data_IF_532864390927
#
_entry.id   IF_532864390927
#
_cell.length_a   1.000
_cell.length_b   1.000
_cell.length_c   1.000
_cell.angle_alpha   90.00
_cell.angle_beta   90.00
_cell.angle_gamma   90.00
#
_symmetry.space_group_name_H-M   'P 1'
#
loop_
_entity.id
_entity.type
_entity.pdbx_description
1 polymer ?
#
# COMPACT_ATOMS: atom_id res chain seq x y z
N UNK A 1 -17.45 8.54 6.84
CA UNK A 1 -16.71 7.21 5.44
C UNK A 1 -15.63 6.40 6.14
N UNK A 2 -15.57 5.57 6.12
CA UNK A 2 -13.97 4.68 6.49
C UNK A 2 -13.46 4.77 5.53
N UNK A 3 -11.82 5.16 5.20
CA UNK A 3 -11.50 5.93 4.23
C UNK A 3 -10.56 4.51 3.96
N UNK A 4 -10.11 3.68 2.96
CA UNK A 4 -9.48 2.80 2.83
C UNK A 4 -8.11 3.23 2.32
N UNK A 5 -6.95 2.30 2.43
CA UNK A 5 -5.74 2.73 1.66
C UNK A 5 -5.61 1.32 0.36
N UNK A 6 -5.26 1.68 -0.53
CA UNK A 6 -4.87 0.62 -1.49
C UNK A 6 -2.71 0.54 -1.75
N UNK A 7 -2.40 -0.62 -1.61
CA UNK A 7 -0.98 -0.99 -1.71
C UNK A 7 -1.20 -1.19 -3.29
N UNK A 8 0.00 -0.50 -3.84
CA UNK A 8 -0.14 -0.73 -5.64
C UNK A 8 1.55 -1.65 -5.62
N UNK A 9 1.72 -2.20 -6.62
CA UNK A 9 2.92 -2.16 -7.23
C UNK A 9 2.90 -2.54 -8.43
N UNK A 10 3.49 -1.66 -9.12
CA UNK A 10 3.29 -1.68 -10.93
C UNK A 10 2.44 -1.07 -11.21
N UNK A 11 1.44 -0.01 -10.52
CA UNK A 11 0.54 0.38 -10.87
C UNK A 11 -0.82 -0.97 -10.55
N UNK A 12 -0.85 -2.34 -10.21
CA UNK A 12 -1.56 -3.21 -9.65
C UNK A 12 -1.82 -3.16 -8.58
N UNK A 13 -2.91 -3.12 -7.63
CA UNK A 13 -3.28 -3.75 -6.75
C UNK A 13 -3.18 -4.61 -5.51
N UNK A 14 -2.48 -4.68 -4.89
CA UNK A 14 -1.73 -6.07 -4.40
C UNK A 14 -2.37 -6.12 -3.24
N UNK A 15 -2.91 -5.51 -1.79
CA UNK A 15 -3.49 -5.31 -0.85
C UNK A 15 -4.41 -4.21 -0.42
N UNK A 16 -5.16 -4.09 0.63
CA UNK A 16 -5.90 -3.02 1.17
C UNK A 16 -6.34 -2.94 2.63
N UNK A 17 -5.73 -1.77 3.04
CA UNK A 17 -5.80 -1.87 4.23
C UNK A 17 -7.50 -0.64 5.26
N UNK A 18 -7.18 -0.90 6.09
CA UNK A 18 -8.50 0.78 6.68
C UNK A 18 -7.42 1.70 7.60
N UNK A 19 -6.44 1.49 7.38
CA UNK A 19 -4.78 2.64 8.19
C UNK A 19 -3.91 3.03 7.26
N UNK A 20 -4.10 4.07 7.15
CA UNK A 20 -2.65 4.80 6.44
C UNK A 20 -1.33 3.73 7.05
N UNK A 21 -0.97 4.07 8.03
CA UNK A 21 0.09 3.53 8.52
C UNK A 21 0.81 2.37 8.13
N UNK A 22 -0.10 1.31 8.75
CA UNK A 22 -0.21 0.18 8.34
C UNK A 22 0.09 -0.56 7.12
N UNK A 23 -0.79 0.44 5.74
CA UNK A 23 -0.52 0.24 4.00
C UNK A 23 1.36 0.65 4.21
N UNK A 24 1.36 1.89 4.86
CA UNK A 24 2.53 2.98 4.60
C UNK A 24 3.37 1.25 4.46
N UNK A 25 3.97 0.91 6.54
CA UNK A 25 5.04 -0.29 6.78
C UNK A 25 5.02 -1.07 6.02
N UNK A 26 3.44 -1.77 5.65
CA UNK A 26 4.05 -2.92 4.48
C UNK A 26 4.60 -2.23 3.27
N UNK A 27 4.02 -0.88 2.91
CA UNK A 27 4.30 -0.35 1.39
C UNK A 27 6.34 -0.37 1.75
N UNK A 28 6.61 0.02 2.36
CA UNK A 28 8.33 0.28 2.98
C UNK A 28 8.87 -1.13 3.07
N UNK A 29 7.78 -2.43 3.78
CA UNK A 29 8.26 -3.60 3.62
C UNK A 29 8.73 -4.53 2.32
N UNK A 30 7.50 -4.14 1.82
CA UNK A 30 7.39 -5.07 0.68
C UNK A 30 8.92 -4.39 -0.82
N UNK A 31 8.78 -3.26 -0.50
CA UNK A 31 9.80 -2.19 -1.05
C UNK A 31 11.19 -3.29 -0.97
N UNK A 32 11.57 -3.22 0.58
CA UNK A 32 12.62 -3.58 0.53
C UNK A 32 12.94 -5.32 0.70
N UNK A 33 12.29 -5.86 0.37
CA UNK A 33 12.53 -7.32 0.33
C UNK A 33 12.38 -7.35 -1.37
N UNK A 34 11.54 -6.55 -2.16
CA UNK A 34 11.39 -7.15 -3.95
C UNK A 34 12.43 -5.99 -4.55
N UNK A 35 12.78 -5.10 -3.69
CA UNK A 35 13.39 -3.77 -4.61
C UNK A 35 12.77 -2.66 -5.56
N UNK A 36 11.37 -3.45 -5.07
CA UNK A 36 10.32 -2.70 -6.12
C UNK A 36 9.25 -1.37 -5.40
N UNK A 37 9.31 0.06 -6.10
CA UNK A 37 8.73 0.30 -5.13
C UNK A 37 7.15 0.22 -5.29
N UNK A 38 6.39 0.19 -3.98
CA UNK A 38 5.04 -0.12 -3.70
C UNK A 38 4.74 1.56 -3.47
N UNK A 39 3.41 1.73 -3.45
CA UNK A 39 2.89 3.05 -3.67
C UNK A 39 1.78 2.83 -2.28
N UNK A 40 1.55 3.65 -1.52
CA UNK A 40 -0.08 3.88 -1.25
C UNK A 40 -1.08 5.02 -1.61
N UNK A 41 -2.37 4.36 -2.20
CA UNK A 41 -3.00 5.56 -2.20
C UNK A 41 -4.74 5.45 -1.42
N UNK A 42 -4.99 6.25 -1.32
CA UNK A 42 -5.95 6.43 -0.56
C UNK A 42 -7.12 6.10 -1.90
N UNK A 43 -8.27 5.28 -1.44
CA UNK A 43 -9.20 4.29 -2.57
C UNK A 43 -10.43 4.65 -1.62
N UNK A 44 -11.28 4.93 -2.46
CA UNK A 44 -13.04 5.64 -2.17
C UNK A 44 -13.68 4.43 -1.62
#
# INVERSE_FOLDING_TARGET
MKMKYGLYCMGSLVNTYDDAIEAHNDAVYAQEESGVPHEVREIQ
#
